data_IF_345876040573
#
_entry.id   IF_345876040573
#
_cell.length_a   1.000
_cell.length_b   1.000
_cell.length_c   1.000
_cell.angle_alpha   90.00
_cell.angle_beta   90.00
_cell.angle_gamma   90.00
#
_symmetry.space_group_name_H-M   'P 1'
#
loop_
_entity.id
_entity.type
_entity.pdbx_description
1 polymer ?
#
# COMPACT_ATOMS: atom_id res chain seq x y z
N UNK A 1 20.18 -3.44 6.87
CA UNK A 1 18.85 -3.37 6.37
C UNK A 1 18.55 -2.01 5.51
N UNK A 2 17.83 -2.39 3.81
CA UNK A 2 17.99 -0.92 3.32
C UNK A 2 16.70 0.24 4.21
N UNK A 3 17.07 1.28 3.86
CA UNK A 3 15.99 2.19 4.73
C UNK A 3 14.63 2.52 3.40
N UNK A 4 13.36 2.40 4.26
CA UNK A 4 12.01 2.69 3.65
C UNK A 4 12.25 3.58 2.47
N UNK A 5 13.45 4.68 2.79
CA UNK A 5 13.11 6.42 1.76
C UNK A 5 14.16 5.44 0.64
N UNK A 6 14.50 4.62 0.84
CA UNK A 6 15.59 4.22 -0.45
C UNK A 6 15.23 3.96 -1.25
N UNK A 7 13.85 2.57 -0.44
CA UNK A 7 13.17 1.86 -1.56
C UNK A 7 11.99 2.77 -2.55
N UNK A 8 11.31 3.36 -1.45
CA UNK A 8 10.57 4.31 -2.10
C UNK A 8 11.26 4.99 -3.31
N UNK A 9 12.42 5.64 -3.25
CA UNK A 9 12.58 6.44 -4.06
C UNK A 9 13.00 5.44 -5.29
N UNK A 10 13.40 4.55 -5.19
CA UNK A 10 13.22 3.71 -6.64
C UNK A 10 12.52 3.71 -7.21
N UNK A 11 10.86 3.32 -6.26
CA UNK A 11 9.90 3.21 -7.05
C UNK A 11 9.14 4.59 -7.71
N UNK A 12 9.93 5.67 -7.12
CA UNK A 12 9.05 7.38 -7.52
C UNK A 12 9.76 7.66 -8.85
N UNK A 13 11.62 6.73 -8.70
CA UNK A 13 11.81 7.66 -10.02
C UNK A 13 11.48 7.09 -11.74
N UNK A 14 10.83 5.68 -11.39
CA UNK A 14 9.99 5.11 -12.56
C UNK A 14 9.00 5.36 -13.22
N UNK A 15 8.31 6.29 -12.32
CA UNK A 15 7.11 7.33 -12.60
C UNK A 15 5.90 6.11 -12.93
N UNK A 16 6.00 4.93 -12.16
CA UNK A 16 4.67 4.18 -12.13
C UNK A 16 4.35 4.14 -10.66
N UNK A 17 4.85 5.26 -10.03
CA UNK A 17 4.41 5.30 -8.41
C UNK A 17 3.51 4.83 -7.61
N UNK A 18 2.09 5.33 -8.20
CA UNK A 18 0.93 4.81 -7.58
C UNK A 18 0.53 3.35 -7.12
N UNK A 19 0.79 2.49 -8.71
CA UNK A 19 0.48 1.02 -9.08
C UNK A 19 1.79 0.36 -8.13
N UNK A 20 2.89 0.45 -8.08
CA UNK A 20 3.65 -0.22 -7.35
C UNK A 20 4.04 0.10 -5.91
N UNK A 21 3.65 1.51 -5.40
CA UNK A 21 3.03 1.72 -4.25
C UNK A 21 2.00 0.75 -3.80
N UNK A 22 0.96 0.25 -4.31
CA UNK A 22 -0.06 -0.33 -4.00
C UNK A 22 0.19 -1.67 -3.73
N UNK A 23 0.96 -2.36 -4.91
CA UNK A 23 1.47 -3.36 -4.78
C UNK A 23 2.53 -4.08 -3.39
N UNK A 24 3.24 -2.59 -3.38
CA UNK A 24 4.03 -2.79 -2.07
C UNK A 24 3.05 -2.88 -0.91
N UNK A 25 2.53 -1.99 -0.59
CA UNK A 25 1.15 -1.84 0.81
C UNK A 25 0.76 -3.26 0.65
N UNK A 26 0.17 -3.72 0.15
CA UNK A 26 -0.39 -5.25 -0.01
C UNK A 26 1.01 -6.52 0.10
N UNK A 27 2.22 -6.45 0.13
CA UNK A 27 3.05 -7.14 0.12
C UNK A 27 3.52 -6.56 1.73
N UNK A 28 3.48 -5.91 2.09
CA UNK A 28 4.00 -5.26 3.54
C UNK A 28 3.05 -5.59 4.61
N UNK A 29 1.22 -5.47 4.46
CA UNK A 29 0.91 -6.17 4.82
C UNK A 29 0.36 -7.34 5.66
N UNK A 30 1.74 -8.43 4.41
CA UNK A 30 1.66 -10.03 4.28
C UNK A 30 2.73 -10.15 5.23
N UNK A 31 3.96 -9.65 5.25
CA UNK A 31 5.42 -9.63 5.32
C UNK A 31 5.60 -9.28 6.46
N UNK A 32 5.24 -7.46 7.13
CA UNK A 32 5.67 -6.64 8.50
C UNK A 32 5.26 -7.77 9.63
N UNK A 33 6.50 -8.04 10.75
CA UNK A 33 6.02 -9.25 11.82
C UNK A 33 4.79 -8.56 12.50
N UNK A 34 4.02 -7.00 12.67
CA UNK A 34 3.51 -6.68 12.91
C UNK A 34 2.19 -6.87 12.31
N UNK A 35 1.84 -6.06 11.40
CA UNK A 35 0.87 -6.36 10.25
C UNK A 35 0.18 -7.83 9.57
N UNK A 36 1.55 -8.72 9.92
CA UNK A 36 1.32 -10.22 9.18
C UNK A 36 0.65 -11.34 10.09
N UNK A 37 0.55 -10.52 11.71
CA UNK A 37 0.15 -11.22 13.04
C UNK A 37 -1.40 -10.96 12.55
N UNK A 38 -1.98 -10.04 12.46
CA UNK A 38 -3.13 -9.28 12.44
C UNK A 38 -4.08 -9.50 10.74
N UNK A 39 -3.10 -9.60 10.12
CA UNK A 39 -4.38 -9.69 8.57
C UNK A 39 -4.20 -11.37 8.24
N UNK A 40 -5.75 -11.65 7.81
CA UNK A 40 -6.07 -13.06 7.47
C UNK A 40 -5.82 -12.99 6.15
N UNK A 41 -6.45 -12.02 5.24
CA UNK A 41 -6.42 -11.82 3.53
C UNK A 41 -6.11 -10.75 2.94
N UNK A 42 -5.34 -10.26 2.05
CA UNK A 42 -5.58 -8.82 1.64
C UNK A 42 -5.49 -8.65 0.20
N UNK A 43 -6.15 -8.11 -0.61
CA UNK A 43 -6.77 -8.37 -1.66
C UNK A 43 -6.69 -6.71 -2.51
N UNK A 44 -6.49 -6.40 -3.21
CA UNK A 44 -6.30 -5.15 -4.51
C UNK A 44 -8.01 -4.84 -4.20
N UNK A 45 -8.32 -3.48 -4.33
CA UNK A 45 -9.84 -3.63 -5.00
C UNK A 45 -9.91 -4.34 -5.84
N UNK A 46 -9.70 -4.03 -6.92
CA UNK A 46 -10.06 -5.44 -8.06
C UNK A 46 -10.76 -6.44 -7.86
N UNK A 47 -9.34 -7.10 -7.44
CA UNK A 47 -9.95 -9.09 -6.67
C UNK A 47 -11.08 -8.74 -5.60
N UNK A 48 -11.45 -8.02 -4.77
CA UNK A 48 -11.96 -8.57 -3.87
C UNK A 48 -13.85 -8.69 -4.34
N UNK A 49 -13.91 -9.82 -3.50
CA UNK A 49 -14.94 -10.40 -4.20
C UNK A 49 -16.08 -9.62 -3.93
N UNK A 50 -16.25 -8.55 -2.94
CA UNK A 50 -17.54 -8.22 -2.77
C UNK A 50 -17.14 -6.56 -2.58
N UNK A 51 -16.67 -6.17 -4.08
CA UNK A 51 -16.48 -4.64 -4.58
C UNK A 51 -17.71 -4.23 -5.02
N UNK A 52 -17.58 -3.11 -5.11
CA UNK A 52 -19.01 -2.68 -6.05
C UNK A 52 -19.29 -1.76 -6.77
N UNK A 53 -18.12 -2.15 -7.12
CA UNK A 53 -18.07 -0.92 -8.57
C UNK A 53 -16.47 -0.45 -8.67
N UNK A 54 -16.05 0.33 -10.03
CA UNK A 54 -15.11 0.74 -10.56
C UNK A 54 -14.16 1.52 -9.17
N UNK A 55 -12.96 1.15 -9.30
CA UNK A 55 -11.65 1.92 -8.48
C UNK A 55 -12.01 3.69 -8.10
N UNK A 56 -12.68 3.94 -6.86
CA UNK A 56 -13.39 5.21 -6.61
C UNK A 56 -12.54 5.71 -4.94
N UNK A 57 -11.07 5.33 -5.00
CA UNK A 57 -10.59 5.53 -4.01
C UNK A 57 -10.37 4.89 -2.82
N UNK A 58 -10.26 3.18 -2.87
CA UNK A 58 -9.99 2.53 -1.99
C UNK A 58 -9.00 1.57 -3.20
N UNK A 59 -7.90 1.65 -2.57
CA UNK A 59 -6.37 0.56 -3.56
C UNK A 59 -6.58 -0.71 -3.20
N UNK A 60 -6.56 -1.23 -1.67
CA UNK A 60 -6.82 -2.80 -1.38
C UNK A 60 -7.99 -2.67 -0.09
N UNK A 61 -8.52 -4.21 0.29
CA UNK A 61 -8.78 -4.32 1.11
C UNK A 61 -8.46 -5.49 1.63
N UNK A 62 -8.40 -5.47 3.42
CA UNK A 62 -7.43 -6.26 4.13
C UNK A 62 -9.00 -7.33 4.75
N UNK A 63 -8.72 -8.45 5.46
CA UNK A 63 -9.35 -9.28 6.39
C UNK A 63 -8.77 -9.17 7.51
N UNK A 64 -9.10 -8.88 8.92
CA UNK A 64 -8.39 -9.02 10.32
C UNK A 64 -8.71 -9.97 10.03
N UNK A 65 -8.14 -10.58 11.31
CA UNK A 65 -8.05 -12.35 12.14
C UNK A 65 -9.26 -11.89 13.02
N UNK A 66 -9.69 -11.09 13.11
CA UNK A 66 -11.05 -11.03 13.90
C UNK A 66 -12.13 -10.89 13.34
N UNK A 67 -12.50 -10.81 12.12
CA UNK A 67 -13.39 -10.88 10.77
C UNK A 67 -13.25 -9.26 10.52
N UNK A 68 -13.25 -8.42 10.80
CA UNK A 68 -13.03 -6.95 10.53
C UNK A 68 -12.82 -6.82 9.39
N UNK A 69 -13.45 -5.50 8.31
CA UNK A 69 -12.88 -5.66 6.96
C UNK A 69 -12.30 -4.19 6.98
N UNK A 70 -10.82 -4.27 6.60
CA UNK A 70 -10.20 -2.74 6.50
C UNK A 70 -10.53 -2.14 5.37
N UNK A 71 -10.97 -1.27 4.67
CA UNK A 71 -10.56 -0.30 3.68
C UNK A 71 -8.95 0.18 3.91
N UNK A 72 -8.56 0.53 2.54
CA UNK A 72 -6.46 0.75 2.49
C UNK A 72 -7.04 1.83 1.58
N UNK A 73 -6.19 2.83 1.75
CA UNK A 73 -5.61 4.00 0.59
C UNK A 73 -4.19 3.90 0.58
N UNK A 74 -3.92 3.47 -0.62
CA UNK A 74 -2.21 4.10 -0.70
C UNK A 74 -1.66 4.99 -0.98
N UNK A 75 -1.26 6.19 -0.75
CA UNK A 75 -0.63 7.46 -1.37
C UNK A 75 0.93 7.11 -1.91
N UNK A 76 1.37 7.30 -2.80
CA UNK A 76 2.54 7.91 -2.88
C UNK A 76 2.77 9.23 -3.35
N UNK A 77 3.10 9.62 -2.31
CA UNK A 77 3.53 11.29 -2.50
C UNK A 77 5.07 11.44 -2.19
N UNK A 78 5.65 12.79 -2.91
CA UNK A 78 6.96 13.11 -2.73
C UNK A 78 7.08 13.50 -1.00
N UNK A 79 8.52 13.47 -0.40
CA UNK A 79 7.95 13.57 0.87
C UNK A 79 7.79 15.80 1.09
N UNK A 80 7.56 16.26 0.29
CA UNK A 80 7.91 17.41 0.46
C UNK A 80 6.09 18.03 -0.21
N UNK A 81 5.25 16.96 -0.56
CA UNK A 81 3.92 17.42 -0.98
C UNK A 81 3.23 16.83 0.17
N UNK A 82 1.96 17.78 1.25
CA UNK A 82 1.53 17.00 1.97
C UNK A 82 0.52 16.29 1.45
N UNK A 83 -0.86 15.79 2.14
CA UNK A 83 -1.77 14.84 1.81
C UNK A 83 -3.15 15.72 2.04
N UNK A 84 -3.76 16.03 1.31
CA UNK A 84 -5.26 17.41 1.54
C UNK A 84 -5.89 16.63 1.80
N UNK A 85 -6.87 17.23 2.50
CA UNK A 85 -8.12 16.88 3.07
C UNK A 85 -9.16 15.86 1.46
N UNK A 86 -8.67 17.10 0.45
CA UNK A 86 -9.07 16.81 -0.84
C UNK A 86 -8.67 15.38 -1.45
N UNK A 87 -7.69 14.89 -1.10
CA UNK A 87 -6.99 13.59 -1.29
C UNK A 87 -7.61 12.58 -0.65
N UNK A 88 -8.31 12.46 0.29
CA UNK A 88 -8.85 11.31 1.23
C UNK A 88 -9.97 12.12 1.11
N UNK A 89 -10.99 12.43 0.53
CA UNK A 89 -12.63 12.69 0.93
C UNK A 89 -12.94 11.62 -0.23
N UNK A 90 -12.60 11.14 -1.11
CA UNK A 90 -13.04 9.80 -1.74
C UNK A 90 -13.55 9.28 -1.19
N UNK A 91 -12.07 8.53 -1.07
CA UNK A 91 -11.58 7.67 0.33
C UNK A 91 -12.77 7.41 1.54
N UNK A 92 -12.54 8.03 2.28
CA UNK A 92 -13.65 8.35 2.90
C UNK A 92 -15.09 7.92 2.63
N UNK A 93 -15.30 9.06 1.87
CA UNK A 93 -16.99 8.96 1.22
C UNK A 93 -17.20 7.35 0.60
N UNK A 94 -16.43 6.12 0.16
CA UNK A 94 -16.56 4.73 -0.73
C UNK A 94 -16.19 3.82 0.86
N UNK A 95 -15.36 4.33 1.33
CA UNK A 95 -15.40 3.45 3.30
C UNK A 95 -16.53 3.60 3.97
N UNK A 96 -17.21 4.35 3.56
CA UNK A 96 -18.14 4.72 4.56
C UNK A 96 -19.49 3.72 4.46
N UNK A 97 -18.99 2.69 3.81
CA UNK A 97 -20.14 1.48 3.97
C UNK A 97 -20.18 0.39 4.83
N UNK A 98 -21.28 -0.14 5.35
CA UNK A 98 -21.75 -0.80 6.55
C UNK A 98 -20.42 -1.91 6.36
N UNK A 99 -19.95 -2.38 5.27
CA UNK A 99 -19.34 -4.03 5.26
C UNK A 99 -17.41 -3.21 5.68
N UNK A 100 -17.27 -2.17 5.66
CA UNK A 100 -16.30 -1.55 6.14
C UNK A 100 -16.03 -1.03 7.54
N UNK A 101 -15.28 -2.06 8.26
CA UNK A 101 -15.55 -1.74 9.59
C UNK A 101 -14.23 -0.40 9.65
N UNK A 102 -13.51 -0.20 9.57
CA UNK A 102 -12.16 0.43 9.88
C UNK A 102 -11.14 0.73 8.53
N UNK A 103 -10.55 1.65 9.00
CA UNK A 103 -9.60 2.30 7.36
C UNK A 103 -8.15 2.55 8.14
N UNK A 104 -7.69 2.02 6.88
CA UNK A 104 -5.89 2.15 6.99
C UNK A 104 -5.70 3.12 5.85
N UNK A 105 -4.90 4.31 6.11
CA UNK A 105 -4.25 5.43 5.18
C UNK A 105 -2.88 5.32 5.25
N UNK A 106 -2.47 4.43 4.05
CA UNK A 106 -0.95 4.59 4.08
C UNK A 106 -0.15 5.51 3.26
N UNK A 107 0.52 6.32 3.56
CA UNK A 107 1.50 7.10 2.45
C UNK A 107 2.99 7.19 2.67
N UNK A 108 3.64 7.91 1.76
CA UNK A 108 5.07 7.84 1.84
C UNK A 108 5.45 9.55 1.94
N UNK A 109 4.87 9.58 2.76
CA UNK A 109 5.06 10.86 3.48
C UNK A 109 4.38 11.35 5.07
N UNK A 110 5.30 12.04 5.82
CA UNK A 110 4.46 12.42 7.06
C UNK A 110 3.80 13.44 7.33
N UNK A 111 3.73 14.65 6.02
CA UNK A 111 2.86 15.59 5.86
C UNK A 111 1.74 15.35 5.96
N UNK A 112 0.92 15.94 6.41
CA UNK A 112 -0.36 16.36 6.28
C UNK A 112 -1.14 17.37 6.84
N UNK A 113 -1.88 18.28 5.58
CA UNK A 113 -3.00 19.56 6.35
C UNK A 113 -3.29 19.51 7.48
N UNK A 114 -3.34 20.48 7.93
CA UNK A 114 -4.55 20.59 8.95
C UNK A 114 -5.76 20.41 9.17
N UNK A 115 -6.36 20.27 8.24
CA UNK A 115 -7.40 20.01 8.07
C UNK A 115 -7.67 18.52 8.14
N UNK A 116 -6.90 17.50 6.85
CA UNK A 116 -7.00 16.10 6.72
C UNK A 116 -6.46 15.50 8.33
N UNK A 117 -5.81 15.72 8.88
CA UNK A 117 -4.88 15.37 10.59
C UNK A 117 -6.92 15.85 11.42
N UNK A 118 -7.30 16.57 11.08
CA UNK A 118 -8.45 16.78 11.52
C UNK A 118 -9.78 16.15 11.20
N UNK A 119 -10.09 15.85 9.82
CA UNK A 119 -11.04 14.92 9.31
C UNK A 119 -10.71 13.64 9.86
N UNK A 120 -9.64 13.28 9.85
CA UNK A 120 -9.70 11.84 10.26
C UNK A 120 -9.81 11.56 11.39
N UNK A 121 -9.24 12.70 12.50
CA UNK A 121 -9.57 12.61 13.93
C UNK A 121 -11.16 12.19 14.14
N UNK A 122 -11.85 13.44 13.74
CA UNK A 122 -13.47 13.52 13.45
C UNK A 122 -14.36 12.22 12.96
N UNK A 123 -13.91 10.92 12.12
CA UNK A 123 -14.44 10.35 11.60
C UNK A 123 -15.06 9.29 12.21
N UNK A 124 -16.44 8.68 12.10
CA UNK A 124 -17.00 7.58 12.98
C UNK A 124 -16.56 6.44 13.15
N UNK A 125 -16.15 5.91 11.77
CA UNK A 125 -14.99 4.81 11.60
C UNK A 125 -14.01 5.12 11.55
N UNK A 126 -13.02 4.91 12.78
CA UNK A 126 -11.64 5.31 12.88
C UNK A 126 -10.76 5.13 11.61
N UNK A 127 -9.75 5.87 11.61
CA UNK A 127 -8.85 6.33 10.50
C UNK A 127 -7.46 5.72 10.83
N UNK A 128 -6.70 4.80 10.77
CA UNK A 128 -5.45 4.40 11.33
C UNK A 128 -4.40 5.09 10.05
N UNK A 129 -3.79 5.38 10.71
CA UNK A 129 -2.21 6.19 9.73
C UNK A 129 -1.30 5.60 9.84
N UNK A 130 -0.37 4.98 8.58
CA UNK A 130 0.60 4.49 8.62
C UNK A 130 1.78 5.25 7.51
N UNK A 131 2.45 5.62 7.97
CA UNK A 131 3.19 7.06 7.28
C UNK A 131 4.68 7.10 6.97
N UNK A 132 5.58 7.91 6.70
CA UNK A 132 6.84 7.45 6.33
C UNK A 132 7.59 7.37 7.43
N UNK A 133 7.54 7.58 8.42
CA UNK A 133 8.16 7.57 9.49
C UNK A 133 8.06 6.19 10.63
N UNK A 134 6.55 5.54 10.40
CA UNK A 134 6.33 4.53 10.78
C UNK A 134 6.73 3.28 9.85
N UNK A 135 7.23 3.20 8.64
CA UNK A 135 8.30 2.70 7.98
C UNK A 135 9.53 2.39 7.89
N UNK A 136 9.68 4.28 8.63
CA UNK A 136 11.43 3.98 8.64
C UNK A 136 12.10 2.97 10.09
N UNK A 137 10.64 2.72 11.40
CA UNK A 137 10.51 1.82 12.45
C UNK A 137 9.99 0.90 12.21
N UNK A 138 9.69 0.25 11.20
CA UNK A 138 9.09 -0.96 11.01
C UNK A 138 10.29 -2.19 10.82
N UNK A 139 10.35 -3.03 11.25
CA UNK A 139 11.31 -4.19 11.73
C UNK A 139 11.08 -5.27 10.36
N UNK A 140 11.32 -4.58 9.26
CA UNK A 140 11.25 -5.13 7.53
C UNK A 140 11.86 -4.95 7.10
N UNK A 141 12.62 -5.55 5.87
CA UNK A 141 13.83 -5.30 5.09
C UNK A 141 13.05 -5.20 4.15
N UNK A 142 13.13 -3.65 3.66
CA UNK A 142 12.97 -3.58 2.30
C UNK A 142 13.93 -3.69 1.10
N UNK A 143 14.07 -4.99 0.72
CA UNK A 143 14.57 -5.33 -0.17
C UNK A 143 13.93 -5.57 -1.71
N UNK A 144 14.31 -4.56 -2.54
CA UNK A 144 13.59 -4.76 -3.72
C UNK A 144 13.51 -6.10 -4.08
N UNK A 145 14.32 -7.05 -4.31
CA UNK A 145 14.73 -8.25 -4.55
C UNK A 145 13.56 -9.23 -4.19
N UNK A 146 13.10 -8.52 -2.70
CA UNK A 146 12.02 -9.73 -1.98
C UNK A 146 10.63 -9.22 -2.13
N UNK A 147 10.25 -8.34 -2.65
CA UNK A 147 9.49 -7.45 -3.51
C UNK A 147 9.24 -8.03 -4.62
N UNK A 148 10.28 -7.92 -5.50
CA UNK A 148 10.05 -8.37 -7.30
C UNK A 148 9.83 -9.68 -7.59
N UNK A 149 10.94 -10.37 -6.49
CA UNK A 149 11.24 -12.14 -6.56
C UNK A 149 10.45 -13.21 -6.31
N UNK A 150 9.84 -12.61 -5.65
CA UNK A 150 8.35 -13.94 -4.99
C UNK A 150 7.44 -13.75 -6.51
N UNK A 151 7.40 -13.12 -7.35
CA UNK A 151 6.53 -13.55 -8.50
C UNK A 151 6.72 -14.70 -9.27
N UNK A 152 7.72 -15.79 -8.67
CA UNK A 152 8.27 -16.54 -9.36
C UNK A 152 8.11 -17.96 -8.41
N UNK A 153 7.16 -18.44 -8.06
CA UNK A 153 7.29 -19.35 -7.05
C UNK A 153 5.97 -20.59 -7.18
N UNK A 154 5.48 -21.07 -7.87
CA UNK A 154 4.47 -22.24 -7.71
C UNK A 154 3.36 -21.88 -7.61
N UNK A 155 2.65 -21.20 -9.49
CA UNK A 155 1.18 -21.89 -9.39
C UNK A 155 0.59 -20.36 -9.62
N UNK A 156 0.40 -20.03 -10.88
CA UNK A 156 -0.13 -18.76 -11.06
C UNK A 156 -0.65 -17.23 -11.01
N UNK A 157 0.30 -16.50 -11.78
CA UNK A 157 0.98 -15.04 -11.30
C UNK A 157 2.18 -14.55 -12.44
N UNK A 158 2.45 -15.27 -13.31
CA UNK A 158 3.63 -14.31 -14.08
C UNK A 158 2.90 -13.84 -15.39
N UNK A 159 1.28 -13.96 -15.34
CA UNK A 159 0.79 -12.85 -16.88
C UNK A 159 0.63 -11.72 -16.14
N UNK A 160 0.27 -11.10 -15.20
CA UNK A 160 0.69 -9.64 -14.70
C UNK A 160 0.99 -9.00 -14.38
N UNK A 161 2.29 -9.39 -13.63
CA UNK A 161 3.52 -8.66 -13.56
C UNK A 161 4.25 -8.64 -14.93
N UNK A 162 3.86 -9.01 -15.82
CA UNK A 162 4.58 -8.90 -17.51
C UNK A 162 3.83 -7.60 -18.12
N UNK A 163 2.41 -7.75 -17.66
CA UNK A 163 1.89 -7.07 -18.51
C UNK A 163 1.69 -5.51 -17.89
N UNK A 164 2.31 -4.96 -16.85
CA UNK A 164 2.68 -4.02 -15.75
C UNK A 164 3.51 -3.33 -16.07
N UNK A 165 5.16 -4.20 -16.18
CA UNK A 165 6.36 -4.11 -15.81
C UNK A 165 7.55 -4.74 -16.82
N UNK A 166 7.57 -4.27 -18.01
CA UNK A 166 8.68 -4.87 -18.77
C UNK A 166 10.14 -4.78 -18.22
N UNK A 167 10.32 -3.76 -17.65
CA UNK A 167 12.14 -3.23 -17.38
C UNK A 167 12.39 -3.99 -15.98
N UNK A 168 11.81 -4.49 -15.25
CA UNK A 168 11.95 -5.18 -14.16
C UNK A 168 13.16 -6.53 -14.04
N UNK A 169 13.36 -7.15 -15.52
CA UNK A 169 13.83 -7.92 -15.67
C UNK A 169 15.84 -7.13 -15.54
N UNK A 170 15.54 -5.85 -16.10
CA UNK A 170 17.44 -5.47 -15.98
C UNK A 170 17.57 -5.13 -15.00
N UNK A 171 16.75 -4.34 -13.75
CA UNK A 171 17.39 -4.81 -12.03
C UNK A 171 17.84 -5.67 -11.43
N UNK A 172 17.30 -7.40 -12.12
CA UNK A 172 17.86 -8.53 -11.41
C UNK A 172 18.63 -8.19 -12.39
N UNK A 173 19.06 -8.26 -13.65
CA UNK A 173 20.25 -8.43 -14.29
C UNK A 173 21.64 -7.86 -13.69
N UNK A 174 21.28 -6.71 -13.49
CA UNK A 174 22.68 -5.68 -12.55
C UNK A 174 23.20 -6.35 -11.41
N UNK A 175 22.54 -7.23 -10.93
CA UNK A 175 23.40 -7.49 -9.07
C UNK A 175 23.47 -9.14 -10.02
N UNK A 176 23.49 -9.83 -11.10
CA UNK A 176 24.07 -10.71 -11.45
C UNK A 176 25.49 -11.30 -11.83
N UNK A 177 26.38 -10.09 -12.46
CA UNK A 177 27.80 -10.03 -13.30
C UNK A 177 28.75 -9.57 -11.78
N UNK A 178 29.44 -10.79 -11.76
CA UNK A 178 30.87 -10.71 -11.08
C UNK A 178 31.74 -10.69 -12.78
#
# INVERSE_FOLDING_TARGET
MTRFSSFIASIQRDGNDGRAFELFVKWFLQNDPEWSTQVKSVWLWNDWPEKWGPDTGINLVFEHKNGDIWAVQAKCYDSKYPVSKKDMDTFLSESNRSIINKRLLVTSTDLMSANAIRTCKHQEKPVVRFMLSDFEIAEVDYRATDFWGETGGRGGGWVAAKQCMPWAQDHINANGRR
#
